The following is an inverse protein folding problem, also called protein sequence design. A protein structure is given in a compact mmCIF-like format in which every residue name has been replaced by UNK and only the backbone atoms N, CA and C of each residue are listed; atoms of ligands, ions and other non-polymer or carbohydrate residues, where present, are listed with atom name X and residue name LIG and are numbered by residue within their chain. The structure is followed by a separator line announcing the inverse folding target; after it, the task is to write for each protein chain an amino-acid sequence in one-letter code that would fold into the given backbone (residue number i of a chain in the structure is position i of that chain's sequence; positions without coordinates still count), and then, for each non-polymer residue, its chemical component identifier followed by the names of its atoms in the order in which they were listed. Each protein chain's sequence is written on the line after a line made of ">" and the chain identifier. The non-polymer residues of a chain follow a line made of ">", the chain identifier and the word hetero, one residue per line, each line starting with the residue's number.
data_IF_634981642606
#
_entry.id   IF_634981642606
#
_cell.length_a   1.000
_cell.length_b   1.000
_cell.length_c   1.000
_cell.angle_alpha   90.00
_cell.angle_beta   90.00
_cell.angle_gamma   90.00
#
_symmetry.space_group_name_H-M   'P 1'
#
loop_
_entity.id
_entity.type
_entity.pdbx_description
1 polymer ?
#
# COMPACT_ATOMS: atom_id res chain seq x y z
N UNK A 1 -17.77 -10.58 3.81
CA UNK A 1 -17.00 -9.87 4.61
C UNK A 1 -15.97 -8.85 4.27
N UNK A 2 -16.25 -7.29 3.93
CA UNK A 2 -15.66 -6.65 3.34
C UNK A 2 -14.35 -5.93 4.03
N UNK A 3 -13.10 -6.26 3.38
CA UNK A 3 -11.66 -5.92 3.88
C UNK A 3 -11.06 -4.66 3.46
N UNK A 4 -11.69 -3.78 2.66
CA UNK A 4 -11.26 -2.37 2.12
C UNK A 4 -10.35 -2.72 1.32
N UNK A 5 -9.77 -3.75 0.48
CA UNK A 5 -9.30 -3.72 -0.20
C UNK A 5 -9.24 -4.04 -2.00
N UNK A 6 -10.27 -3.81 -2.30
CA UNK A 6 -10.90 -3.88 -3.54
C UNK A 6 -10.40 -2.38 -4.30
N UNK A 7 -10.68 -1.62 -3.70
CA UNK A 7 -10.81 -0.28 -4.15
C UNK A 7 -9.21 0.95 -4.09
N UNK A 8 -8.69 1.66 -4.77
CA UNK A 8 -8.13 2.53 -4.32
C UNK A 8 -8.83 3.70 -3.37
N UNK A 9 -8.10 4.99 -2.72
CA UNK A 9 -8.84 6.00 -1.79
C UNK A 9 -9.76 6.85 -3.24
N UNK A 10 -9.66 6.92 -4.60
CA UNK A 10 -10.30 7.08 -5.58
C UNK A 10 -11.39 6.60 -6.16
N UNK A 11 -11.79 5.27 -5.19
CA UNK A 11 -12.92 4.46 -5.73
C UNK A 11 -12.42 3.54 -7.07
N UNK A 12 -11.21 3.56 -7.70
CA UNK A 12 -10.90 2.75 -8.84
C UNK A 12 -9.97 1.54 -8.59
N UNK A 13 -10.28 0.53 -9.33
CA UNK A 13 -9.68 -0.64 -9.11
C UNK A 13 -8.57 -0.36 -9.20
N UNK A 14 -7.29 -1.08 -8.51
CA UNK A 14 -5.89 -1.08 -9.06
C UNK A 14 -5.51 -1.86 -9.63
N UNK A 15 -5.23 -1.38 -10.68
CA UNK A 15 -4.33 -2.15 -11.84
C UNK A 15 -3.30 -2.71 -11.28
N UNK A 16 -3.09 -4.23 -11.00
CA UNK A 16 -2.23 -5.02 -9.98
C UNK A 16 -1.00 -5.28 -10.95
N UNK A 17 0.04 -4.60 -10.92
CA UNK A 17 1.44 -5.26 -11.35
C UNK A 17 2.09 -5.87 -10.30
N UNK A 18 2.33 -5.62 -8.99
CA UNK A 18 2.89 -6.26 -8.12
C UNK A 18 2.03 -6.45 -6.74
N UNK A 19 2.67 -7.44 -6.05
CA UNK A 19 2.18 -7.29 -4.57
C UNK A 19 3.00 -7.70 -3.50
N UNK A 20 3.17 -6.46 -2.29
CA UNK A 20 4.16 -6.47 -1.35
C UNK A 20 3.15 -6.54 0.05
N UNK A 21 4.13 -7.14 1.05
CA UNK A 21 3.49 -6.85 2.22
C UNK A 21 4.89 -6.82 3.19
N UNK A 22 4.48 -6.49 4.02
CA UNK A 22 5.73 -5.63 4.66
C UNK A 22 5.04 -4.92 6.47
N UNK A 23 5.45 -4.12 7.33
CA UNK A 23 4.98 -3.33 8.23
C UNK A 23 5.32 -2.28 8.38
N UNK A 24 4.38 -1.00 7.91
CA UNK A 24 5.13 0.34 7.21
C UNK A 24 5.19 1.16 8.52
N UNK A 25 4.30 1.17 9.66
CA UNK A 25 4.20 2.02 10.74
C UNK A 25 4.61 1.24 11.87
N UNK A 26 5.30 0.00 12.35
CA UNK A 26 5.72 -0.53 13.05
C UNK A 26 4.39 -1.11 14.46
N UNK A 27 3.38 -1.15 13.94
CA UNK A 27 2.07 -1.82 14.47
C UNK A 27 2.10 -3.15 14.75
N UNK A 28 2.98 -4.34 14.44
CA UNK A 28 3.02 -5.70 13.91
C UNK A 28 1.86 -6.15 13.25
N UNK A 29 1.19 -5.04 12.38
CA UNK A 29 -0.11 -5.88 11.62
C UNK A 29 0.84 -5.84 10.16
N UNK A 30 0.56 -7.17 9.31
CA UNK A 30 1.06 -6.95 8.07
C UNK A 30 -0.11 -5.66 7.17
N UNK A 31 0.92 -4.63 6.49
CA UNK A 31 0.33 -3.79 5.75
C UNK A 31 0.26 -4.49 4.13
N UNK A 32 -0.04 -3.97 3.09
CA UNK A 32 0.11 -4.44 1.67
C UNK A 32 0.10 -3.46 0.89
N UNK A 33 1.14 -3.13 -0.27
CA UNK A 33 1.34 -2.49 -0.91
C UNK A 33 1.28 -2.75 -2.76
N UNK A 34 -0.05 -2.69 -3.38
CA UNK A 34 0.09 -2.49 -4.38
C UNK A 34 0.20 -1.76 -5.51
N UNK A 35 1.43 -2.13 -6.76
CA UNK A 35 1.55 -1.31 -7.89
C UNK A 35 0.76 -1.41 -8.95
N UNK A 36 0.77 -0.11 -9.54
CA UNK A 36 -0.11 -0.23 -10.83
C UNK A 36 0.50 1.40 -11.68
N UNK A 37 0.13 1.21 -13.02
CA UNK A 37 0.34 2.31 -13.62
C UNK A 37 0.51 3.71 -13.58
N UNK A 38 -0.51 3.99 -12.10
CA UNK A 38 -0.45 5.00 -11.55
C UNK A 38 -0.17 5.87 -10.21
N UNK A 39 -1.20 5.69 -9.22
CA UNK A 39 -0.71 5.61 -7.59
C UNK A 39 -0.13 4.36 -6.92
N UNK A 40 -0.91 3.35 -7.51
CA UNK A 40 -1.00 1.85 -6.37
C UNK A 40 -1.60 2.42 -5.41
N UNK A 41 -2.05 1.63 -4.61
CA UNK A 41 -2.40 1.68 -3.16
C UNK A 41 -1.48 0.52 -2.07
N UNK A 42 -1.24 1.82 -0.76
CA UNK A 42 -1.33 0.92 0.06
C UNK A 42 -2.09 0.57 1.31
N UNK A 43 -2.80 -0.40 1.61
CA UNK A 43 -3.06 -0.91 2.53
C UNK A 43 -2.85 -0.86 3.65
N UNK A 44 -2.91 -0.38 4.34
CA UNK A 44 -2.82 -0.06 6.36
C UNK A 44 -3.63 -0.95 6.95
N UNK A 45 -2.98 -2.02 7.49
CA UNK A 45 -3.96 -2.97 8.29
C UNK A 45 -4.60 -2.31 9.66
N UNK A 46 -5.85 -1.76 10.13
CA UNK A 46 -6.20 -1.77 11.28
C UNK A 46 -6.72 -2.54 12.31
N UNK A 47 -6.30 -3.77 12.11
CA UNK A 47 -6.47 -5.09 12.63
C UNK A 47 -7.89 -5.43 12.25
N UNK A 48 -7.89 -7.06 12.97
CA UNK A 48 -9.44 -7.70 12.35
C UNK A 48 -9.81 -7.82 10.91
N UNK A 49 -8.93 -7.42 9.93
CA UNK A 49 -8.42 -7.87 8.58
C UNK A 49 -9.17 -6.73 7.72
N UNK A 50 -9.09 -5.54 8.13
CA UNK A 50 -9.63 -4.48 7.81
C UNK A 50 -8.02 -3.24 7.60
N UNK A 51 -8.51 -2.95 6.55
CA UNK A 51 -7.35 -2.27 5.64
C UNK A 51 -8.10 -1.26 5.34
N UNK A 52 -7.29 0.45 5.31
CA UNK A 52 -7.27 1.88 4.67
C UNK A 52 -6.24 1.97 3.75
N UNK A 53 -6.50 2.63 2.55
CA UNK A 53 -5.82 3.11 1.95
C UNK A 53 -4.95 4.68 2.22
N UNK A 54 -3.88 4.32 2.61
CA UNK A 54 -2.71 5.16 3.24
C UNK A 54 -1.48 5.76 2.22
N UNK A 55 -1.89 5.08 0.57
CA UNK A 55 -0.89 5.71 -0.41
C UNK A 55 -0.73 7.37 -0.24
N UNK A 56 -1.54 8.08 -0.49
CA UNK A 56 -1.32 9.76 -0.05
C UNK A 56 -0.66 9.81 1.40
N UNK A 57 -1.23 9.56 2.42
CA UNK A 57 -0.44 9.79 3.96
C UNK A 57 0.97 9.16 3.93
N UNK A 58 1.08 8.10 3.15
CA UNK A 58 2.71 7.51 3.77
C UNK A 58 3.71 8.81 2.72
N UNK A 59 3.18 9.84 1.70
CA UNK A 59 3.74 9.95 0.81
C UNK A 59 4.04 9.29 -0.72
N UNK A 60 3.77 8.08 -0.81
CA UNK A 60 4.25 7.45 -1.98
C UNK A 60 3.17 7.80 -3.59
N UNK A 61 2.07 8.41 -2.82
CA UNK A 61 1.09 9.01 -4.28
C UNK A 61 2.32 9.82 -4.97
N UNK A 62 3.01 10.90 -4.30
CA UNK A 62 3.35 11.44 -5.58
C UNK A 62 4.55 11.08 -6.07
N UNK A 63 5.97 10.03 -6.15
CA UNK A 63 6.22 9.50 -6.51
C UNK A 63 6.05 8.47 -7.32
N UNK A 64 5.06 8.09 -6.79
CA UNK A 64 4.26 6.48 -8.31
C UNK A 64 3.61 7.21 -8.99
N UNK A 65 2.65 8.11 -8.93
CA UNK A 65 1.58 8.82 -10.05
C UNK A 65 2.32 9.70 -10.95
N UNK A 66 3.78 9.91 -11.11
CA UNK A 66 4.42 10.24 -12.65
C UNK A 66 4.70 8.72 -13.54
N UNK A 67 5.32 8.02 -12.99
CA UNK A 67 5.91 7.08 -13.39
C UNK A 67 5.18 5.43 -12.87
N UNK A 68 5.45 4.54 -14.29
CA UNK A 68 4.76 2.98 -14.07
C UNK A 68 5.40 2.49 -12.96
N UNK A 69 4.75 1.62 -11.57
CA UNK A 69 5.82 1.05 -10.59
C UNK A 69 5.03 -0.71 -11.38
N UNK A 70 6.55 -1.14 -11.48
CA UNK A 70 6.22 -2.86 -12.06
C UNK A 70 6.61 -3.71 -10.91
N UNK A 71 7.04 -2.95 -9.46
CA UNK A 71 7.17 -3.85 -8.22
C UNK A 71 7.45 -2.92 -7.20
N UNK A 72 7.60 -3.56 -6.02
CA UNK A 72 7.62 -2.87 -5.10
C UNK A 72 7.97 -3.66 -3.89
N UNK A 73 8.54 -3.06 -2.44
CA UNK A 73 9.36 -3.76 -1.25
C UNK A 73 9.24 -3.14 0.01
N UNK A 74 9.10 -3.76 1.31
CA UNK A 74 9.68 -3.16 2.62
C UNK A 74 10.85 -2.95 2.99
N UNK A 75 11.31 -2.67 3.26
CA UNK A 75 12.77 -2.36 3.42
C UNK A 75 13.10 -1.38 5.31
N UNK A 76 13.47 -1.56 6.05
CA UNK A 76 14.00 -1.13 7.95
C UNK A 76 15.29 -1.00 7.21
N UNK A 77 15.63 0.50 6.77
CA UNK A 77 17.47 0.84 6.99
C UNK A 77 17.89 1.06 8.17
N UNK A 78 17.08 1.80 9.29
CA UNK A 78 17.63 1.85 10.36
C UNK A 78 17.10 1.17 11.56
N UNK A 79 16.73 -0.24 11.50
CA UNK A 79 16.36 -1.19 12.18
C UNK A 79 16.29 -0.57 13.20
N UNK A 80 14.74 -0.09 13.42
CA UNK A 80 13.69 0.04 14.15
C UNK A 80 12.12 -0.39 14.30
N UNK A 81 12.07 -1.38 13.54
CA UNK A 81 10.64 -2.44 13.50
C UNK A 81 10.24 -1.76 11.80
#
# INVERSE_FOLDING_TARGET
>A
TVAGVAFGISGEATGAMAGAVGDLDNDGLPDILVTDTSYGSLYRNTAEGLFEDWVVRSGLAAPSGQWVSWGGGFFDFDNDG
#
